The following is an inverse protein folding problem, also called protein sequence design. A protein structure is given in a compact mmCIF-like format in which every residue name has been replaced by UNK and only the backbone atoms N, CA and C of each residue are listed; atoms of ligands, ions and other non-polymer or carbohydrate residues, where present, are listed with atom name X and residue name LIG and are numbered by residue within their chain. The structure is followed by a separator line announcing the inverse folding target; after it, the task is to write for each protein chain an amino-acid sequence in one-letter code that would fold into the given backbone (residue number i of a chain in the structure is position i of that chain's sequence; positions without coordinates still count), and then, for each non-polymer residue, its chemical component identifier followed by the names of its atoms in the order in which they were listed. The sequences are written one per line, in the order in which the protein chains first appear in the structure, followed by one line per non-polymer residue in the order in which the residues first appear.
data_IF_053053387328
#
_entry.id   IF_053053387328
#
_cell.length_a   1.000
_cell.length_b   1.000
_cell.length_c   1.000
_cell.angle_alpha   90.00
_cell.angle_beta   90.00
_cell.angle_gamma   90.00
#
_symmetry.space_group_name_H-M   'P 1'
#
loop_
_entity.id
_entity.type
_entity.pdbx_description
1 polymer ?
#
# COMPACT_ATOMS: atom_id res chain seq x y z
N UNK A 1 -1.54 -6.33 9.70
CA UNK A 1 -3.30 -5.87 9.50
C UNK A 1 -3.58 -4.50 9.59
N UNK A 2 -3.51 -3.28 10.16
CA UNK A 2 -4.06 -2.00 10.15
C UNK A 2 -4.76 -1.98 9.12
N UNK A 3 -3.38 -1.58 8.24
CA UNK A 3 -3.59 -0.62 7.00
C UNK A 3 -4.37 -1.03 6.23
N UNK A 4 -4.83 -2.75 5.71
CA UNK A 4 -5.41 -3.24 4.78
C UNK A 4 -7.32 -3.37 5.41
N UNK A 5 -7.03 -2.87 6.68
CA UNK A 5 -8.55 -3.06 7.57
C UNK A 5 -8.84 -1.57 7.27
N UNK A 6 -8.00 -0.70 7.42
CA UNK A 6 -8.77 0.70 6.97
C UNK A 6 -8.98 0.71 5.58
N UNK A 7 -8.38 0.31 4.59
CA UNK A 7 -8.65 -0.04 2.91
C UNK A 7 -9.93 -0.39 2.85
N UNK A 8 -10.36 -1.48 3.67
CA UNK A 8 -11.86 -2.28 3.98
C UNK A 8 -12.74 -1.77 4.10
N UNK A 9 -12.65 -1.18 5.25
CA UNK A 9 -13.68 0.12 5.83
C UNK A 9 -14.04 0.86 4.78
N UNK A 10 -12.63 1.88 4.10
CA UNK A 10 -13.20 3.02 3.24
C UNK A 10 -13.88 2.30 1.99
N UNK A 11 -13.42 1.14 1.64
CA UNK A 11 -14.37 0.48 0.11
C UNK A 11 -15.65 -0.11 1.13
N UNK A 12 -15.94 -0.56 1.95
CA UNK A 12 -17.25 -0.53 2.43
C UNK A 12 -18.32 0.93 2.76
N UNK A 13 -17.50 1.63 3.32
CA UNK A 13 -18.40 3.49 3.56
C UNK A 13 -18.19 4.38 1.82
N UNK A 14 -17.51 4.15 1.26
CA UNK A 14 -16.93 4.76 0.14
C UNK A 14 -17.21 4.27 -1.13
N UNK A 15 -17.49 2.96 -0.99
CA UNK A 15 -16.93 2.27 -2.05
C UNK A 15 -16.09 2.43 -3.15
N UNK A 16 -14.96 2.52 -3.01
CA UNK A 16 -13.79 2.69 -3.22
C UNK A 16 -13.04 1.23 -3.11
N UNK A 17 -12.31 0.87 -4.03
CA UNK A 17 -11.81 -0.48 -4.39
C UNK A 17 -10.72 -0.62 -3.18
N UNK A 18 -10.22 -1.78 -2.68
CA UNK A 18 -9.08 -1.70 -2.00
C UNK A 18 -8.10 -2.23 -2.93
N UNK A 19 -7.88 -2.93 -3.69
CA UNK A 19 -7.43 -2.91 -5.18
C UNK A 19 -7.62 -1.95 -5.85
N UNK A 20 -7.02 -0.79 -6.42
CA UNK A 20 -7.27 0.33 -7.20
C UNK A 20 -6.49 0.22 -8.84
N UNK A 21 -7.22 0.16 -10.13
CA UNK A 21 -6.61 0.50 -10.96
C UNK A 21 -5.21 1.33 -10.99
N UNK A 22 -4.04 1.71 -11.70
CA UNK A 22 -3.57 3.15 -11.45
C UNK A 22 -4.47 4.35 -12.35
N UNK A 23 -5.15 4.09 -13.16
CA UNK A 23 -5.79 5.17 -14.07
C UNK A 23 -6.97 5.84 -12.81
N UNK A 24 -7.26 5.01 -12.22
CA UNK A 24 -8.24 5.25 -10.46
C UNK A 24 -7.41 6.06 -9.27
N UNK A 25 -6.35 6.37 -9.78
CA UNK A 25 -5.50 6.60 -8.16
C UNK A 25 -5.42 8.07 -9.23
N UNK A 26 -4.19 7.92 -10.06
CA UNK A 26 -3.77 8.50 -10.83
C UNK A 26 -4.30 9.22 -12.34
N UNK A 27 -5.40 10.12 -12.39
CA UNK A 27 -6.20 10.39 -13.28
C UNK A 27 -6.23 11.11 -14.75
N UNK A 28 -5.03 11.61 -14.28
CA UNK A 28 -4.05 12.95 -14.59
C UNK A 28 -2.40 12.64 -15.52
N UNK A 29 -2.29 11.42 -15.03
CA UNK A 29 -1.00 10.47 -16.31
C UNK A 29 -1.63 9.72 -17.23
N UNK A 30 -1.41 10.52 -18.06
CA UNK A 30 -1.79 9.11 -19.41
C UNK A 30 -1.36 7.95 -19.75
N UNK A 31 -0.13 7.92 -18.80
CA UNK A 31 1.06 6.35 -18.75
C UNK A 31 -0.08 5.91 -18.18
N UNK A 32 -0.45 5.55 -17.14
CA UNK A 32 -1.47 5.18 -16.01
C UNK A 32 -2.90 4.38 -16.62
N UNK A 33 -3.15 5.09 -17.92
CA UNK A 33 -4.36 4.44 -18.51
C UNK A 33 -4.38 2.78 -19.08
N UNK A 34 -3.27 2.98 -19.27
CA UNK A 34 -2.73 1.54 -19.68
C UNK A 34 -2.29 0.70 -18.84
N UNK A 35 -1.69 0.55 -17.45
CA UNK A 35 -1.06 0.23 -16.94
C UNK A 35 -2.04 -1.32 -16.23
N UNK A 36 -2.31 -2.28 -16.61
CA UNK A 36 -2.60 -3.80 -16.01
C UNK A 36 -2.22 -4.58 -15.22
N UNK A 37 -0.79 -4.57 -15.27
CA UNK A 37 0.31 -5.32 -14.62
C UNK A 37 0.68 -4.58 -12.94
N UNK A 38 0.39 -3.61 -12.62
CA UNK A 38 0.09 -3.12 -11.15
C UNK A 38 -1.03 -2.02 -11.10
N UNK A 39 -1.25 -2.47 -9.72
CA UNK A 39 -2.09 -1.90 -8.81
C UNK A 39 -1.84 -0.97 -7.82
N UNK A 40 -2.92 -0.30 -7.19
CA UNK A 40 -2.55 0.38 -6.03
C UNK A 40 -3.64 -0.43 -4.61
N UNK A 41 -2.57 -0.91 -3.98
CA UNK A 41 -3.38 -1.43 -2.36
C UNK A 41 -3.80 -0.10 -1.67
N UNK A 42 -4.70 -0.30 -1.39
CA UNK A 42 -5.73 1.24 -0.45
C UNK A 42 -4.61 2.19 -1.33
N UNK A 43 -4.48 3.00 -0.64
CA UNK A 43 -4.46 4.79 -1.26
C UNK A 43 -2.68 5.05 -1.30
N UNK A 44 -1.64 4.11 -0.52
CA UNK A 44 -0.42 4.13 -0.02
C UNK A 44 0.53 3.19 -0.77
N UNK A 45 -0.21 1.91 -1.29
CA UNK A 45 1.07 0.89 -1.71
C UNK A 45 0.79 1.00 -2.87
N UNK A 46 1.56 0.51 -3.98
CA UNK A 46 1.70 0.18 -5.43
C UNK A 46 2.32 -1.47 -5.15
N UNK A 47 1.62 -2.14 -5.73
CA UNK A 47 2.08 -3.42 -6.16
C UNK A 47 2.48 -3.95 -7.72
N UNK A 48 3.55 -4.46 -7.79
CA UNK A 48 4.23 -4.88 -9.41
C UNK A 48 4.32 -6.45 -8.94
N UNK A 49 3.56 -6.85 -9.00
CA UNK A 49 3.64 -8.81 -9.21
C UNK A 49 4.43 -9.32 -10.02
N UNK A 50 5.21 -10.34 -9.95
CA UNK A 50 5.80 -10.85 -10.99
C UNK A 50 5.07 -12.24 -12.37
N UNK A 51 5.53 -11.55 -13.03
CA UNK A 51 4.60 -12.61 -14.23
C UNK A 51 5.86 -13.11 -15.20
N UNK A 52 6.72 -13.27 -15.06
CA UNK A 52 7.75 -13.49 -15.76
C UNK A 52 8.86 -15.02 -14.82
N UNK A 53 8.77 -16.08 -15.49
CA UNK A 53 9.66 -17.55 -14.77
C UNK A 53 10.70 -16.81 -14.70
N UNK A 54 11.25 -15.91 -15.37
CA UNK A 54 13.03 -15.11 -15.07
C UNK A 54 13.12 -14.20 -13.80
N UNK A 55 11.84 -13.98 -13.28
CA UNK A 55 11.67 -13.17 -11.79
C UNK A 55 11.74 -11.46 -12.74
N UNK A 56 11.58 -11.14 -13.97
CA UNK A 56 11.84 -9.71 -13.91
C UNK A 56 10.17 -8.96 -14.34
N UNK A 57 10.26 -7.94 -13.83
CA UNK A 57 8.99 -7.12 -13.57
C UNK A 57 9.39 -5.28 -13.72
N UNK A 58 8.33 -5.54 -15.06
CA UNK A 58 8.77 -3.94 -15.71
C UNK A 58 7.35 -3.53 -14.68
N UNK A 59 7.70 -1.94 -14.37
CA UNK A 59 6.40 -0.78 -13.77
C UNK A 59 6.60 0.51 -13.52
N UNK A 60 5.98 1.03 -13.81
CA UNK A 60 5.76 2.04 -14.00
C UNK A 60 5.25 3.09 -12.34
N UNK A 61 6.37 4.02 -12.63
CA UNK A 61 5.93 4.80 -10.85
C UNK A 61 5.55 6.14 -11.55
N UNK A 62 4.43 6.64 -10.70
CA UNK A 62 3.89 8.01 -11.05
C UNK A 62 4.68 8.94 -10.19
N UNK A 63 4.64 9.93 -10.43
CA UNK A 63 4.99 11.96 -9.93
C UNK A 63 5.60 11.31 -8.72
N UNK A 64 6.30 11.39 -8.17
CA UNK A 64 6.63 11.51 -6.56
C UNK A 64 7.79 10.94 -6.22
N UNK A 65 8.02 10.32 -5.08
CA UNK A 65 9.44 9.94 -4.14
C UNK A 65 8.88 8.97 -3.54
N UNK A 66 8.69 7.16 -4.29
CA UNK A 66 9.02 6.40 -3.94
C UNK A 66 9.71 5.42 -3.25
N UNK A 67 9.26 4.80 -2.03
CA UNK A 67 10.27 4.19 -0.95
C UNK A 67 9.45 2.70 -1.30
N UNK A 68 10.65 2.04 -1.35
CA UNK A 68 10.36 0.53 -1.46
C UNK A 68 10.34 0.12 0.29
N UNK A 69 9.41 -0.80 0.12
CA UNK A 69 8.50 -1.11 1.41
C UNK A 69 8.93 -2.37 2.64
N UNK A 70 10.03 -3.01 1.44
CA UNK A 70 10.83 -4.15 2.00
C UNK A 70 12.46 -3.92 2.20
N UNK A 71 12.85 -2.75 1.59
CA UNK A 71 14.18 -2.22 0.85
C UNK A 71 14.48 -0.87 1.17
N UNK A 72 13.79 -0.39 1.62
CA UNK A 72 13.39 0.63 1.81
C UNK A 72 14.49 2.15 0.87
N UNK A 73 14.58 1.25 -0.46
CA UNK A 73 15.34 2.03 -1.74
C UNK A 73 14.40 2.93 -2.16
N UNK A 74 14.64 3.88 -2.14
CA UNK A 74 14.09 5.38 -2.69
C UNK A 74 14.45 5.33 -4.30
N UNK A 75 13.16 4.96 -5.07
CA UNK A 75 13.04 5.50 -6.29
C UNK A 75 11.73 7.10 -6.88
N UNK A 76 12.94 8.01 -7.59
CA UNK A 76 11.97 9.11 -8.03
C UNK A 76 11.33 8.82 -9.60
N UNK A 77 9.73 9.34 -9.20
CA UNK A 77 9.27 8.68 -9.81
C UNK A 77 8.91 9.31 -11.59
N UNK A 78 7.79 8.88 -12.25
CA UNK A 78 7.68 9.67 -13.88
C UNK A 78 8.81 8.72 -14.51
N UNK A 79 8.75 7.41 -14.24
CA UNK A 79 10.04 6.37 -14.36
C UNK A 79 9.34 5.13 -14.87
N UNK A 80 10.17 4.35 -15.62
CA UNK A 80 9.85 2.77 -15.94
C UNK A 80 11.08 2.34 -15.04
N UNK A 81 10.60 1.32 -14.24
CA UNK A 81 11.72 0.28 -13.27
C UNK A 81 11.85 -1.24 -14.03
N UNK A 82 12.49 -1.68 -13.56
CA UNK A 82 13.25 -2.92 -14.18
C UNK A 82 13.54 -3.70 -13.10
N UNK A 83 12.96 -4.46 -11.96
CA UNK A 83 13.95 -4.96 -11.26
C UNK A 83 13.79 -6.44 -11.55
N UNK A 84 14.40 -7.76 -10.49
CA UNK A 84 14.70 -8.84 -10.72
C UNK A 84 14.55 -9.35 -9.62
N UNK A 85 13.02 -10.34 -9.45
CA UNK A 85 13.15 -10.99 -7.96
C UNK A 85 13.22 -12.23 -7.56
N UNK A 86 13.49 -12.61 -6.73
CA UNK A 86 13.67 -14.37 -6.00
C UNK A 86 11.77 -14.27 -5.79
N UNK A 87 11.54 -15.77 -5.68
CA UNK A 87 10.58 -16.31 -5.02
C UNK A 87 9.91 -15.82 -3.48
N UNK A 88 10.83 -15.29 -2.77
CA UNK A 88 10.38 -14.76 -1.64
C UNK A 88 10.30 -13.01 -1.54
N UNK A 89 10.49 -12.09 -2.59
CA UNK A 89 10.24 -10.92 -3.12
C UNK A 89 9.47 -10.46 -4.02
N UNK A 90 8.84 -9.34 -4.34
CA UNK A 90 8.21 -8.72 -5.05
C UNK A 90 8.33 -7.04 -5.36
N UNK A 91 8.01 -6.35 -5.91
CA UNK A 91 8.12 -4.68 -6.08
C UNK A 91 6.69 -4.45 -5.19
N UNK A 92 6.86 -4.04 -3.82
CA UNK A 92 6.46 -3.15 -2.89
C UNK A 92 6.98 -1.71 -2.85
N UNK A 93 5.87 -0.41 -3.44
CA UNK A 93 6.56 0.85 -3.28
C UNK A 93 5.46 1.64 -2.33
N UNK A 94 5.77 2.32 -1.70
CA UNK A 94 5.12 3.10 -1.15
C UNK A 94 5.03 4.42 -1.45
N UNK A 95 3.83 5.08 -1.62
CA UNK A 95 3.63 6.34 -1.97
C UNK A 95 4.38 7.16 -1.08
N UNK A 96 4.78 8.45 -1.42
CA UNK A 96 5.20 10.11 -0.61
C UNK A 96 3.93 10.13 -0.05
N UNK A 97 4.31 10.67 1.67
CA UNK A 97 3.28 11.52 2.27
C UNK A 97 2.27 10.69 2.78
N UNK A 98 3.00 9.14 3.05
CA UNK A 98 1.81 8.03 3.57
C UNK A 98 2.62 7.47 4.98
N UNK A 99 1.36 6.92 5.83
CA UNK A 99 1.44 6.45 7.15
C UNK A 99 1.07 5.08 6.60
N UNK A 100 1.79 4.12 6.27
CA UNK A 100 1.65 2.44 7.27
C UNK A 100 1.85 1.90 8.15
N UNK A 101 0.38 1.85 9.11
CA UNK A 101 0.16 1.45 10.15
C UNK A 101 0.45 -0.51 10.23
N UNK A 102 1.40 -1.10 10.88
CA UNK A 102 1.86 -2.29 10.67
C UNK A 102 1.79 -2.75 12.53
N UNK A 103 0.81 -3.94 12.38
CA UNK A 103 0.22 -4.20 13.61
C UNK A 103 1.33 -4.92 14.28
N UNK A 104 0.99 -5.54 15.63
CA UNK A 104 2.60 -5.99 16.32
C UNK A 104 1.93 -7.62 16.47
N UNK A 105 1.25 -7.97 15.84
CA UNK A 105 0.56 -9.97 15.64
C UNK A 105 0.76 -10.39 14.22
N UNK A 106 1.49 -11.68 14.48
CA UNK A 106 2.04 -11.61 13.42
C UNK A 106 0.98 -13.23 13.15
N UNK A 107 0.52 -13.69 14.52
CA UNK A 107 0.05 -15.30 14.11
C UNK A 107 -1.55 -15.22 14.13
N UNK A 108 -2.17 -14.12 14.23
CA UNK A 108 -3.85 -14.11 13.80
C UNK A 108 -4.31 -12.68 13.17
N UNK A 109 -5.18 -12.62 12.72
CA UNK A 109 -5.51 -11.55 12.24
C UNK A 109 -6.52 -10.75 13.22
N UNK A 110 -7.55 -10.98 14.11
CA UNK A 110 -8.07 -10.77 14.98
C UNK A 110 -7.66 -10.33 16.71
N UNK A 111 -7.06 -9.02 16.65
CA UNK A 111 -7.10 -8.65 17.34
C UNK A 111 -6.90 -7.26 17.57
N UNK A 112 -6.97 -6.71 18.86
CA UNK A 112 -7.16 -5.06 19.09
C UNK A 112 -5.87 -4.18 17.96
N UNK A 113 -6.40 -3.73 17.09
CA UNK A 113 -5.42 -3.30 16.07
C UNK A 113 -4.27 -1.81 16.69
N UNK A 114 -4.80 -1.53 17.73
CA UNK A 114 -4.24 -0.24 18.29
C UNK A 114 -3.35 -0.80 19.22
N UNK A 115 -3.52 -2.08 19.53
CA UNK A 115 -2.37 -2.53 20.71
C UNK A 115 -1.01 -3.15 19.89
N UNK A 116 0.11 -2.48 20.72
CA UNK A 116 1.38 -2.55 19.53
C UNK A 116 1.78 -1.63 18.79
N UNK A 117 0.92 -1.03 17.78
CA UNK A 117 1.05 -0.98 16.31
C UNK A 117 2.24 0.13 16.35
N UNK A 118 2.74 -0.01 15.06
CA UNK A 118 4.08 0.40 14.69
C UNK A 118 3.22 1.60 13.37
N UNK A 119 3.74 3.03 13.89
CA UNK A 119 3.50 3.85 12.24
C UNK A 119 4.82 4.13 11.41
N UNK A 120 5.12 3.50 10.30
CA UNK A 120 6.11 3.86 9.30
C UNK A 120 5.44 5.19 8.93
N UNK A 121 6.49 6.22 8.78
CA UNK A 121 5.95 7.34 7.50
C UNK A 121 7.30 7.02 6.31
N UNK A 122 6.50 7.26 5.55
CA UNK A 122 7.13 7.27 3.90
C UNK A 122 6.91 8.80 3.64
N UNK A 123 8.37 9.81 3.22
CA UNK A 123 9.05 10.89 2.73
C UNK A 123 7.69 11.61 2.87
N UNK A 124 7.31 12.15 4.04
CA UNK A 124 6.84 12.94 4.59
C UNK A 124 7.53 14.39 4.34
N UNK A 125 6.87 15.05 3.05
CA UNK A 125 7.64 16.47 2.61
C UNK A 125 6.99 17.77 3.37
N UNK A 126 7.81 18.59 3.60
CA UNK A 126 7.37 19.84 4.53
C UNK A 126 6.01 20.52 4.30
N UNK A 127 5.26 20.94 5.25
CA UNK A 127 3.89 21.40 5.10
C UNK A 127 3.14 20.47 4.80
N UNK A 128 2.74 19.16 4.50
CA UNK A 128 2.00 18.25 4.34
C UNK A 128 1.94 17.53 6.06
N UNK A 129 0.55 17.70 6.04
CA UNK A 129 -0.27 16.87 6.78
C UNK A 129 -0.78 15.52 6.78
N UNK A 130 -0.71 14.60 7.45
CA UNK A 130 -0.91 13.28 7.02
C UNK A 130 -1.88 12.68 8.12
N UNK A 131 -3.29 12.42 8.09
CA UNK A 131 -4.03 11.82 8.94
C UNK A 131 -4.32 10.20 8.85
N UNK A 132 -4.40 9.38 10.33
CA UNK A 132 -4.96 7.82 9.87
C UNK A 132 -5.97 7.80 11.20
N UNK A 133 -6.74 7.63 10.88
CA UNK A 133 -7.76 6.87 11.63
C UNK A 133 -7.42 6.03 12.28
N UNK A 134 -7.66 5.93 14.08
CA UNK A 134 -6.99 4.93 14.72
C UNK A 134 -7.76 3.46 14.56
N UNK A 135 -6.86 2.90 14.19
CA UNK A 135 -7.27 1.26 13.79
C UNK A 135 -8.09 0.68 15.09
N UNK A 136 -9.46 0.31 14.92
CA UNK A 136 -9.84 -0.08 16.36
C UNK A 136 -10.89 -1.12 15.58
N UNK A 137 -10.19 -2.84 15.72
CA UNK A 137 -10.79 -3.64 15.94
C UNK A 137 -11.84 -3.45 17.05
N UNK A 138 -13.61 -3.42 16.67
CA UNK A 138 -14.69 -3.48 17.21
C UNK A 138 -15.13 -5.00 17.46
N UNK A 139 -14.71 -6.55 17.92
CA UNK A 139 -15.60 -7.59 17.70
C UNK A 139 -16.76 -7.20 17.75
N UNK A 140 -17.60 -6.84 17.08
CA UNK A 140 -19.23 -6.71 16.75
C UNK A 140 -20.37 -8.41 17.88
N UNK A 141 -19.19 -9.50 17.64
CA UNK A 141 -19.71 -10.86 18.50
C UNK A 141 -19.17 -10.89 19.47
N UNK A 142 -19.26 -10.22 20.69
CA UNK A 142 -19.32 -10.93 21.90
C UNK A 142 -20.36 -11.33 22.21
N UNK A 143 -20.80 -12.26 21.69
CA UNK A 143 -21.80 -13.89 22.41
C UNK A 143 -21.05 -14.42 23.34
N UNK A 144 -20.68 -13.91 24.38
CA UNK A 144 -20.23 -14.66 25.65
C UNK A 144 -21.24 -15.13 26.40
N UNK A 145 -21.76 -16.23 26.58
CA UNK A 145 -22.84 -16.79 27.53
C UNK A 145 -22.59 -16.66 29.42
#
# INVERSE_FOLDING_TARGET
MPYIFNAACEAHEKGIPVMRAMMLEFPDDPTCCYLDRQYMLGDSLLVAPVFSPEGIVDYYLPEGRWTGFLTNSIVEGRRWVREKHGYFSLSLMVRPNSIIPVGANDNRPDYDYADGVTFHVFELQDGFNIFIKRPHYKRRYSNDP
#
